data_IF_612381886719
#
_entry.id   IF_612381886719
#
_cell.length_a   1.000
_cell.length_b   1.000
_cell.length_c   1.000
_cell.angle_alpha   90.00
_cell.angle_beta   90.00
_cell.angle_gamma   90.00
#
_symmetry.space_group_name_H-M   'P 1'
#
loop_
_entity.id
_entity.type
_entity.pdbx_description
1 polymer ?
#
# COMPACT_ATOMS: atom_id res chain seq x y z
N UNK A 1 -21.66 9.77 -2.76
CA UNK A 1 -21.36 9.77 -4.31
C UNK A 1 -22.79 10.76 -4.96
N UNK A 2 -22.79 11.22 -6.04
CA UNK A 2 -23.72 11.80 -6.67
C UNK A 2 -24.64 11.28 -7.34
N UNK A 3 -25.70 11.56 -7.08
CA UNK A 3 -26.73 11.47 -7.85
C UNK A 3 -26.73 10.54 -9.02
N UNK A 4 -27.33 9.67 -9.00
CA UNK A 4 -26.87 8.53 -10.28
C UNK A 4 -25.74 7.28 -10.05
N UNK A 5 -24.59 7.98 -9.14
CA UNK A 5 -23.20 7.14 -8.85
C UNK A 5 -23.58 6.31 -7.44
N UNK A 6 -25.31 6.54 -7.06
CA UNK A 6 -25.00 5.38 -5.51
C UNK A 6 -25.37 4.72 -5.89
N UNK A 7 -25.97 3.66 -6.21
CA UNK A 7 -26.30 2.23 -6.81
C UNK A 7 -25.11 1.39 -7.78
N UNK A 8 -24.72 0.39 -7.19
CA UNK A 8 -23.95 -0.59 -7.96
C UNK A 8 -23.93 -1.44 -8.11
N UNK A 9 -23.95 -2.47 -9.11
CA UNK A 9 -24.34 -3.61 -9.24
C UNK A 9 -23.22 -4.52 -8.75
N UNK A 10 -22.79 -6.37 -8.77
CA UNK A 10 -22.15 -6.47 -7.95
C UNK A 10 -22.12 -8.03 -8.33
N UNK A 11 -22.19 -8.30 -9.19
CA UNK A 11 -22.65 -9.75 -9.89
C UNK A 11 -21.39 -10.49 -9.34
N UNK A 12 -21.75 -11.72 -8.69
CA UNK A 12 -20.97 -13.07 -8.31
C UNK A 12 -21.48 -14.59 -8.45
N UNK A 13 -20.42 -15.34 -9.27
CA UNK A 13 -20.99 -16.62 -9.99
C UNK A 13 -19.96 -17.59 -8.80
N UNK A 14 -20.30 -18.80 -8.11
CA UNK A 14 -19.38 -19.81 -8.19
C UNK A 14 -20.00 -21.22 -8.45
N UNK A 15 -19.06 -21.88 -8.52
CA UNK A 15 -19.17 -23.57 -8.74
C UNK A 15 -18.23 -24.17 -8.12
N UNK A 16 -18.78 -25.72 -7.72
CA UNK A 16 -18.43 -26.23 -7.11
C UNK A 16 -18.47 -27.89 -7.23
N UNK A 17 -17.44 -29.05 -7.98
CA UNK A 17 -17.74 -30.03 -8.24
C UNK A 17 -16.88 -30.92 -7.31
N UNK A 18 -17.39 -32.17 -6.98
CA UNK A 18 -17.21 -33.21 -5.99
C UNK A 18 -16.84 -34.06 -7.34
N UNK A 19 -15.42 -34.15 -7.29
CA UNK A 19 -15.48 -35.19 -8.38
C UNK A 19 -14.94 -36.66 -7.80
N UNK A 20 -14.58 -36.89 -6.71
CA UNK A 20 -14.54 -37.77 -5.82
C UNK A 20 -15.65 -38.81 -5.84
N UNK A 21 -16.97 -38.25 -6.02
CA UNK A 21 -18.34 -38.96 -6.02
C UNK A 21 -18.68 -39.31 -7.34
N UNK A 22 -18.01 -38.94 -8.13
CA UNK A 22 -18.10 -39.54 -9.97
C UNK A 22 -17.68 -40.90 -9.86
N UNK A 23 -18.43 -41.96 -10.46
CA UNK A 23 -18.31 -43.02 -10.91
C UNK A 23 -16.68 -43.86 -11.82
N UNK A 24 -16.64 -42.68 -12.37
CA UNK A 24 -15.05 -42.91 -12.69
C UNK A 24 -13.90 -42.86 -11.87
N UNK A 25 -14.43 -42.55 -10.63
CA UNK A 25 -13.62 -42.29 -9.47
C UNK A 25 -13.63 -43.28 -9.01
N UNK A 26 -14.36 -44.31 -8.61
CA UNK A 26 -14.56 -45.41 -8.10
C UNK A 26 -13.00 -46.76 -7.52
N UNK A 27 -11.85 -46.16 -8.43
CA UNK A 27 -10.83 -47.07 -8.50
C UNK A 27 -9.80 -46.26 -7.14
N UNK A 28 -10.32 -45.06 -7.02
CA UNK A 28 -9.43 -43.79 -5.95
C UNK A 28 -9.99 -44.19 -4.72
N UNK A 29 -10.77 -44.68 -4.33
CA UNK A 29 -12.00 -44.94 -3.02
C UNK A 29 -11.24 -45.14 -1.54
N UNK A 30 -10.01 -45.82 -2.37
CA UNK A 30 -9.18 -46.35 -1.20
C UNK A 30 -8.36 -45.51 -0.54
N UNK A 31 -7.92 -44.65 -1.07
CA UNK A 31 -6.94 -43.98 -0.81
C UNK A 31 -7.43 -42.21 -0.86
N UNK A 32 -8.22 -42.00 -1.79
CA UNK A 32 -8.74 -40.80 -1.93
C UNK A 32 -9.90 -40.07 -1.31
N UNK A 33 -10.46 -40.21 -0.67
CA UNK A 33 -12.07 -39.67 0.09
C UNK A 33 -12.94 -38.85 -0.41
N UNK A 34 -12.07 -37.56 -0.97
CA UNK A 34 -12.56 -36.35 -1.13
C UNK A 34 -11.81 -35.78 -2.04
N UNK A 35 -11.65 -35.15 -3.03
CA UNK A 35 -12.07 -34.26 -4.40
C UNK A 35 -12.63 -33.19 -5.00
N UNK A 36 -12.53 -32.11 -4.21
CA UNK A 36 -13.13 -31.15 -4.88
C UNK A 36 -12.53 -30.62 -5.27
N UNK A 37 -13.17 -29.61 -6.44
CA UNK A 37 -13.16 -28.43 -7.53
C UNK A 37 -13.43 -27.37 -6.94
N UNK A 38 -13.16 -26.31 -6.50
CA UNK A 38 -13.85 -25.09 -6.68
C UNK A 38 -13.87 -23.67 -7.68
N UNK A 39 -14.47 -23.15 -8.21
CA UNK A 39 -14.18 -21.97 -8.76
C UNK A 39 -15.28 -20.96 -8.49
N UNK A 40 -14.90 -20.00 -8.36
CA UNK A 40 -15.26 -18.40 -8.27
C UNK A 40 -14.93 -17.48 -9.19
N UNK A 41 -16.10 -16.62 -9.48
CA UNK A 41 -15.87 -15.03 -9.92
C UNK A 41 -16.62 -14.14 -9.66
N UNK A 42 -16.35 -12.97 -9.23
CA UNK A 42 -17.34 -11.93 -8.79
C UNK A 42 -16.66 -10.61 -8.41
N UNK A 43 -17.51 -9.79 -8.79
CA UNK A 43 -17.47 -8.43 -8.50
C UNK A 43 -17.61 -7.77 -7.44
N UNK A 44 -16.92 -7.34 -6.41
CA UNK A 44 -17.43 -6.07 -5.16
C UNK A 44 -17.06 -5.13 -5.06
N UNK A 45 -17.65 -4.38 -4.22
CA UNK A 45 -17.77 -2.58 -4.32
C UNK A 45 -17.09 -2.06 -3.20
N UNK A 46 -16.30 -1.02 -3.06
CA UNK A 46 -16.26 -0.60 -2.01
C UNK A 46 -16.80 1.08 -2.04
N UNK A 47 -17.90 1.66 -1.01
CA UNK A 47 -17.67 2.92 -1.13
C UNK A 47 -17.52 3.26 0.14
N UNK A 48 -16.24 3.00 0.72
CA UNK A 48 -15.77 3.82 2.00
C UNK A 48 -15.49 5.06 1.92
N UNK A 49 -16.52 6.19 1.56
CA UNK A 49 -16.05 7.66 1.39
C UNK A 49 -16.74 8.35 2.72
N UNK A 50 -16.25 9.56 3.27
CA UNK A 50 -16.94 10.13 3.99
C UNK A 50 -18.26 10.73 3.89
N UNK A 51 -19.11 10.77 4.82
CA UNK A 51 -20.65 11.28 3.87
C UNK A 51 -20.02 13.41 3.46
N UNK A 52 -19.59 13.88 3.86
CA UNK A 52 -19.37 15.13 3.79
C UNK A 52 -18.34 15.10 2.16
N UNK A 53 -17.96 14.41 1.40
CA UNK A 53 -17.22 14.59 0.50
C UNK A 53 -17.91 15.26 -0.85
N UNK A 54 -19.00 15.92 -0.45
CA UNK A 54 -20.14 16.16 -1.66
C UNK A 54 -20.18 17.68 -0.81
N UNK A 55 -19.66 18.08 -0.13
CA UNK A 55 -19.96 20.04 0.38
C UNK A 55 -18.94 20.25 0.27
N UNK A 56 -19.48 21.54 -0.94
CA UNK A 56 -18.80 22.88 -1.04
C UNK A 56 -17.95 23.46 0.20
N UNK A 57 -19.02 23.52 1.07
CA UNK A 57 -18.57 24.28 2.51
C UNK A 57 -18.83 23.64 3.75
N UNK A 58 -17.78 24.35 4.55
CA UNK A 58 -17.74 23.49 6.08
C UNK A 58 -18.26 24.33 7.02
N UNK A 59 -18.34 23.92 7.89
CA UNK A 59 -19.00 24.88 9.10
C UNK A 59 -17.24 25.99 10.02
N UNK A 60 -17.48 26.39 9.91
CA UNK A 60 -16.18 27.42 10.90
C UNK A 60 -16.09 27.30 11.77
N UNK A 61 -15.50 26.35 12.37
CA UNK A 61 -14.68 25.43 13.96
C UNK A 61 -14.29 26.39 14.74
N UNK A 62 -13.67 27.54 13.83
CA UNK A 62 -12.80 28.25 14.94
C UNK A 62 -13.15 29.94 15.02
N UNK A 63 -13.54 30.14 16.04
CA UNK A 63 -13.89 31.88 16.15
C UNK A 63 -12.84 32.85 15.90
N UNK A 64 -11.70 32.86 14.98
CA UNK A 64 -10.52 33.33 15.00
C UNK A 64 -10.79 34.10 14.01
N UNK A 65 -11.59 33.55 13.04
CA UNK A 65 -12.00 34.36 11.36
C UNK A 65 -12.96 35.03 11.15
N UNK A 66 -14.14 35.07 12.22
CA UNK A 66 -15.01 35.58 11.89
C UNK A 66 -15.62 36.96 11.99
N UNK A 67 -15.03 38.00 10.96
CA UNK A 67 -15.84 39.36 10.85
C UNK A 67 -16.78 39.45 10.80
N UNK A 68 -18.06 39.87 11.18
CA UNK A 68 -19.75 40.02 10.76
C UNK A 68 -19.74 40.56 12.19
N UNK A 69 -20.05 42.21 11.44
CA UNK A 69 -20.63 43.04 12.53
C UNK A 69 -21.62 42.23 13.59
N UNK A 70 -21.64 42.42 14.59
CA UNK A 70 -23.02 42.65 15.60
C UNK A 70 -23.83 41.19 16.09
N UNK A 71 -23.45 40.19 15.85
CA UNK A 71 -24.55 39.25 16.62
C UNK A 71 -23.65 38.05 16.94
N UNK A 72 -24.01 37.64 18.10
CA UNK A 72 -23.73 36.27 18.61
C UNK A 72 -24.32 35.56 18.25
N UNK A 73 -23.85 34.44 17.23
CA UNK A 73 -23.93 33.13 17.77
C UNK A 73 -24.55 32.63 15.52
N UNK A 74 -24.09 33.51 14.85
CA UNK A 74 -24.34 32.59 13.29
C UNK A 74 -22.59 31.94 12.96
N UNK A 75 -23.26 30.72 12.90
CA UNK A 75 -22.04 29.82 12.29
C UNK A 75 -22.26 30.20 10.55
N UNK A 76 -20.84 30.84 10.53
CA UNK A 76 -20.44 30.87 9.23
C UNK A 76 -20.19 29.61 8.39
N UNK A 77 -20.73 29.78 7.29
CA UNK A 77 -19.72 28.67 6.07
C UNK A 77 -18.43 29.03 5.45
N UNK A 78 -17.46 28.35 5.30
CA UNK A 78 -15.87 28.44 4.67
C UNK A 78 -16.48 27.79 3.42
N UNK A 79 -15.48 28.10 2.41
CA UNK A 79 -15.33 26.99 1.35
C UNK A 79 -14.63 25.79 2.08
N UNK A 80 -15.17 24.70 1.72
CA UNK A 80 -14.12 23.63 1.61
C UNK A 80 -13.00 23.49 0.94
N UNK A 81 -12.07 22.70 1.92
CA UNK A 81 -10.02 22.45 1.34
C UNK A 81 -10.57 21.26 0.08
N UNK A 82 -11.43 21.04 -0.35
CA UNK A 82 -11.60 19.63 -1.05
C UNK A 82 -12.74 19.96 -2.38
N UNK A 83 -12.30 19.92 -3.33
CA UNK A 83 -13.07 19.96 -5.12
C UNK A 83 -14.21 19.12 -4.49
N UNK A 84 -15.58 19.14 -4.92
CA UNK A 84 -16.30 18.48 -4.93
C UNK A 84 -16.21 17.60 -6.56
N UNK A 85 -16.21 16.11 -6.49
CA UNK A 85 -16.76 15.19 -7.75
C UNK A 85 -17.66 14.75 -7.83
N UNK A 86 -18.22 15.30 -8.93
CA UNK A 86 -19.51 14.77 -9.34
C UNK A 86 -19.42 13.04 -9.92
N UNK A 87 -18.53 12.93 -10.44
CA UNK A 87 -18.15 11.56 -11.23
C UNK A 87 -17.62 10.51 -10.40
N UNK A 88 -17.65 10.71 -8.96
CA UNK A 88 -16.67 10.04 -8.27
C UNK A 88 -18.03 8.68 -8.32
N UNK A 89 -17.15 7.47 -8.22
CA UNK A 89 -17.99 6.54 -8.02
C UNK A 89 -17.39 5.44 -7.33
N UNK A 90 -17.93 4.07 -7.36
CA UNK A 90 -17.80 2.98 -6.66
C UNK A 90 -15.92 2.25 -6.97
N UNK A 91 -15.18 2.15 -6.20
CA UNK A 91 -14.22 1.13 -6.34
C UNK A 91 -14.67 0.00 -6.41
N UNK A 92 -14.31 -1.12 -7.69
CA UNK A 92 -14.64 -2.40 -8.01
C UNK A 92 -13.63 -3.28 -7.89
N UNK A 93 -13.99 -4.34 -7.03
CA UNK A 93 -12.76 -5.43 -6.68
C UNK A 93 -13.25 -7.00 -7.87
N UNK A 94 -12.69 -6.91 -8.28
CA UNK A 94 -12.57 -8.42 -9.75
C UNK A 94 -11.85 -9.37 -9.18
N UNK A 95 -12.75 -10.69 -8.28
CA UNK A 95 -12.06 -11.61 -7.83
C UNK A 95 -12.13 -12.86 -8.49
N UNK A 96 -11.22 -13.65 -8.87
CA UNK A 96 -11.33 -15.37 -8.98
C UNK A 96 -10.45 -15.42 -8.51
N UNK A 97 -11.27 -16.78 -8.15
CA UNK A 97 -10.20 -18.04 -7.07
C UNK A 97 -11.02 -19.31 -7.76
N UNK A 98 -10.01 -20.15 -7.73
CA UNK A 98 -9.66 -21.43 -8.51
C UNK A 98 -9.14 -22.50 -6.65
N UNK A 99 -9.82 -23.24 -6.12
CA UNK A 99 -9.51 -23.90 -5.17
C UNK A 99 -9.75 -25.29 -5.07
N UNK A 100 -8.87 -26.45 -4.89
CA UNK A 100 -9.03 -27.89 -4.58
C UNK A 100 -8.70 -28.20 -3.45
N UNK A 101 -10.06 -29.18 -2.73
CA UNK A 101 -9.76 -29.38 -1.48
C UNK A 101 -10.13 -31.48 -1.61
N UNK A 102 -8.45 -31.79 -0.98
CA UNK A 102 -8.48 -32.86 -1.16
C UNK A 102 -8.24 -33.67 0.21
N UNK A 103 -8.98 -34.81 0.30
CA UNK A 103 -8.92 -35.86 1.74
C UNK A 103 -8.23 -37.13 1.26
N UNK A 104 -7.48 -37.56 2.01
CA UNK A 104 -6.99 -39.00 1.89
C UNK A 104 -7.33 -39.69 2.88
N UNK A 105 -6.91 -40.88 2.55
CA UNK A 105 -7.12 -42.13 4.27
C UNK A 105 -8.34 -41.46 4.99
N UNK A 106 -9.89 -41.74 4.84
CA UNK A 106 -11.18 -40.91 5.07
C UNK A 106 -10.60 -39.88 5.59
N UNK A 107 -10.17 -39.20 4.81
CA UNK A 107 -9.86 -37.63 5.53
C UNK A 107 -9.22 -37.59 6.76
N UNK A 108 -8.38 -38.42 7.09
CA UNK A 108 -7.18 -38.10 7.89
C UNK A 108 -5.95 -37.40 7.60
N UNK A 109 -5.87 -37.01 6.14
CA UNK A 109 -4.80 -36.37 5.35
C UNK A 109 -5.57 -35.25 4.76
N UNK A 110 -5.92 -34.05 4.93
CA UNK A 110 -6.86 -32.72 4.69
C UNK A 110 -5.54 -31.88 3.73
N UNK A 111 -5.85 -31.23 2.84
CA UNK A 111 -5.28 -30.81 1.92
C UNK A 111 -6.53 -30.13 0.71
N UNK A 112 -5.67 -28.52 1.46
CA UNK A 112 -7.04 -26.99 0.48
C UNK A 112 -5.55 -26.61 -0.15
N UNK A 113 -5.76 -26.61 -1.77
CA UNK A 113 -4.90 -25.49 -2.39
C UNK A 113 -6.02 -24.40 -2.99
N UNK A 114 -5.49 -22.83 -2.84
CA UNK A 114 -6.13 -21.97 -3.17
C UNK A 114 -5.11 -21.08 -4.47
N UNK A 115 -5.91 -20.33 -5.68
CA UNK A 115 -5.27 -19.87 -6.51
C UNK A 115 -6.12 -18.28 -6.21
N UNK A 116 -5.67 -17.54 -6.12
CA UNK A 116 -6.58 -16.67 -6.16
C UNK A 116 -5.67 -14.92 -7.29
N UNK A 117 -6.57 -14.50 -7.64
CA UNK A 117 -6.26 -13.55 -8.54
C UNK A 117 -7.69 -11.97 -8.66
N UNK A 118 -7.11 -11.14 -7.70
CA UNK A 118 -8.05 -9.90 -7.47
C UNK A 118 -7.61 -8.64 -7.77
N UNK A 119 -8.39 -8.29 -8.81
CA UNK A 119 -8.09 -6.81 -9.32
C UNK A 119 -8.99 -5.71 -9.50
N UNK A 120 -8.33 -4.62 -8.31
CA UNK A 120 -8.87 -3.85 -8.18
C UNK A 120 -9.16 -2.08 -9.13
N UNK A 121 -10.06 -1.69 -9.56
CA UNK A 121 -10.14 -0.74 -10.23
C UNK A 121 -10.87 0.42 -9.62
N UNK A 122 -10.74 1.58 -10.20
CA UNK A 122 -11.33 2.86 -9.86
C UNK A 122 -10.85 3.20 -8.73
N UNK A 123 -9.78 2.92 -8.16
CA UNK A 123 -9.17 3.42 -6.74
C UNK A 123 -9.59 4.74 -6.21
N UNK A 124 -10.39 4.75 -4.97
CA UNK A 124 -10.69 6.62 -4.66
C UNK A 124 -9.34 7.23 -4.11
N UNK A 125 -8.72 7.85 -4.40
CA UNK A 125 -7.44 9.03 -4.35
C UNK A 125 -7.97 10.19 -4.23
N UNK A 126 -6.54 10.59 -3.51
CA UNK A 126 -7.16 12.26 -3.17
C UNK A 126 -6.29 13.03 -4.24
N UNK A 127 -6.46 13.38 -5.23
CA UNK A 127 -5.31 13.94 -6.02
C UNK A 127 -5.22 15.71 -5.51
N UNK A 128 -3.73 16.22 -5.03
CA UNK A 128 -3.67 17.00 -5.08
C UNK A 128 -3.97 18.46 -6.12
N UNK A 129 -4.75 19.29 -5.87
CA UNK A 129 -5.06 19.98 -7.22
C UNK A 129 -3.80 21.89 -7.15
N UNK A 130 -4.03 22.06 -8.17
CA UNK A 130 -2.89 23.59 -8.11
C UNK A 130 -3.63 24.99 -7.43
N UNK A 131 -2.39 25.39 -6.84
CA UNK A 131 -3.11 26.29 -5.88
C UNK A 131 -3.97 27.61 -6.70
N UNK A 132 -4.09 28.02 -7.87
CA UNK A 132 -5.14 28.49 -8.48
C UNK A 132 -6.16 27.93 -8.20
N UNK A 133 -6.85 26.74 -8.18
CA UNK A 133 -8.09 26.33 -8.38
C UNK A 133 -8.72 26.83 -6.87
N UNK A 134 -8.40 27.34 -6.10
CA UNK A 134 -9.18 27.51 -5.33
C UNK A 134 -9.76 26.63 -3.98
N UNK A 135 -9.04 25.37 -4.55
CA UNK A 135 -9.37 23.96 -3.62
C UNK A 135 -7.68 23.85 -3.51
N UNK A 136 -7.51 22.55 -2.33
CA UNK A 136 -6.30 22.16 -1.93
C UNK A 136 -6.29 20.56 -2.89
N UNK A 137 -7.33 19.93 -2.82
CA UNK A 137 -7.98 18.11 -3.42
C UNK A 137 -8.99 18.25 -3.89
N UNK A 138 -8.90 17.13 -4.10
CA UNK A 138 -10.11 16.44 -5.01
C UNK A 138 -9.81 14.88 -4.90
N UNK A 139 -11.13 14.24 -4.31
CA UNK A 139 -11.21 12.60 -4.72
C UNK A 139 -11.45 12.51 -6.15
N UNK A 140 -10.88 11.29 -6.53
CA UNK A 140 -10.88 11.21 -8.33
C UNK A 140 -10.89 9.45 -7.80
N UNK A 141 -11.49 8.55 -8.86
CA UNK A 141 -11.52 7.46 -9.15
C UNK A 141 -10.45 7.15 -9.82
N UNK A 142 -9.02 7.07 -9.56
CA UNK A 142 -7.91 6.79 -10.21
C UNK A 142 -7.05 5.78 -9.78
N UNK A 143 -6.34 4.74 -10.44
CA UNK A 143 -5.48 3.75 -10.47
C UNK A 143 -6.16 2.55 -9.93
N UNK A 144 -4.98 1.36 -10.34
CA UNK A 144 -5.52 -0.09 -10.42
C UNK A 144 -4.61 -0.99 -9.44
N UNK A 145 -5.07 -1.89 -8.99
CA UNK A 145 -3.83 -2.55 -8.28
C UNK A 145 -4.41 -4.07 -8.86
N UNK A 146 -3.26 -5.36 -8.54
CA UNK A 146 -3.63 -6.53 -8.95
C UNK A 146 -3.15 -7.15 -7.21
N UNK A 147 -3.88 -8.01 -6.73
CA UNK A 147 -3.08 -9.09 -5.62
C UNK A 147 -3.54 -10.16 -6.64
N UNK A 148 -2.96 -11.24 -6.20
CA UNK A 148 -2.17 -12.68 -6.94
C UNK A 148 -1.69 -13.45 -5.52
N UNK A 149 -2.12 -14.41 -5.67
CA UNK A 149 -1.40 -15.11 -4.74
C UNK A 149 -1.90 -16.83 -5.00
N UNK A 150 -1.03 -17.82 -4.12
CA UNK A 150 -1.48 -19.08 -4.20
C UNK A 150 -1.63 -19.17 -2.25
N UNK A 151 -2.19 -20.08 -1.84
CA UNK A 151 -2.61 -20.62 0.04
C UNK A 151 -2.26 -21.93 -0.40
N UNK A 152 -1.81 -22.65 0.55
CA UNK A 152 -1.91 -23.92 1.01
C UNK A 152 -2.22 -24.19 2.42
N UNK A 153 -3.35 -25.35 2.63
CA UNK A 153 -3.37 -25.56 3.67
C UNK A 153 -2.94 -27.04 4.06
N UNK A 154 -2.39 -27.42 4.61
CA UNK A 154 -2.47 -29.16 5.19
C UNK A 154 -2.81 -29.40 6.58
N UNK A 155 -3.96 -30.72 7.13
CA UNK A 155 -4.57 -30.75 8.02
C UNK A 155 -4.31 -32.09 7.98
N UNK A 156 -3.24 -33.12 8.83
CA UNK A 156 -3.39 -34.28 9.54
C UNK A 156 -3.21 -34.75 10.65
N UNK A 157 -4.59 -35.77 10.72
CA UNK A 157 -4.20 -36.80 11.97
C UNK A 157 -3.59 -37.67 12.42
N UNK A 158 -2.02 -37.32 12.11
CA UNK A 158 -1.27 -38.49 12.62
C UNK A 158 -1.16 -39.67 13.22
N UNK A 159 -1.95 -39.20 14.73
CA UNK A 159 -2.07 -40.69 15.58
C UNK A 159 -3.28 -40.28 16.19
N UNK A 160 -4.05 -41.43 16.01
CA UNK A 160 -6.00 -41.35 16.89
C UNK A 160 -5.86 -42.62 17.47
N UNK A 161 -5.72 -42.90 19.11
CA UNK A 161 -5.60 -43.95 19.43
C UNK A 161 -6.32 -43.50 20.85
N UNK A 162 -6.83 -44.55 21.75
CA UNK A 162 -7.59 -44.37 23.00
C UNK A 162 -7.06 -43.08 23.93
N UNK A 163 -5.57 -43.26 23.90
CA UNK A 163 -5.09 -42.38 25.27
C UNK A 163 -4.32 -41.12 24.44
N UNK A 164 -3.69 -41.14 23.04
CA UNK A 164 -2.88 -40.23 22.55
C UNK A 164 -3.54 -40.03 21.07
N UNK A 165 -3.62 -38.71 20.90
CA UNK A 165 -3.90 -37.60 19.87
C UNK A 165 -2.99 -37.07 19.40
N UNK A 166 -2.54 -36.85 17.89
CA UNK A 166 -1.15 -35.93 17.48
C UNK A 166 -1.81 -35.78 16.04
N UNK A 167 -2.61 -34.60 15.95
CA UNK A 167 -2.79 -33.27 15.02
C UNK A 167 -1.48 -32.51 14.39
N UNK A 168 -1.26 -32.72 12.97
CA UNK A 168 -0.90 -31.73 12.51
C UNK A 168 -1.15 -30.83 11.58
N UNK A 169 -0.72 -29.38 11.70
CA UNK A 169 -1.21 -28.40 10.65
C UNK A 169 -0.30 -27.62 10.21
N UNK A 170 -0.49 -27.38 8.68
CA UNK A 170 0.62 -26.60 8.23
C UNK A 170 -0.22 -25.45 6.90
N UNK A 171 -0.06 -24.15 7.33
CA UNK A 171 -0.40 -22.70 6.49
C UNK A 171 0.80 -22.53 6.10
N UNK A 172 1.06 -22.32 4.33
CA UNK A 172 1.59 -21.18 3.78
C UNK A 172 0.66 -20.61 2.70
N UNK A 173 1.04 -19.17 2.15
CA UNK A 173 0.85 -18.37 1.80
C UNK A 173 1.70 -17.79 0.86
N UNK A 174 1.66 -17.85 -0.38
CA UNK A 174 2.52 -16.80 -1.25
C UNK A 174 1.57 -15.73 -2.06
N UNK A 175 1.61 -14.46 -1.55
CA UNK A 175 1.08 -13.37 -2.02
C UNK A 175 2.06 -12.06 -3.21
N UNK A 176 1.78 -11.90 -4.12
CA UNK A 176 2.27 -10.91 -5.03
C UNK A 176 0.85 -9.58 -5.12
N UNK A 177 1.47 -8.64 -4.52
CA UNK A 177 0.79 -7.69 -5.29
C UNK A 177 1.51 -6.37 -6.10
N UNK A 178 0.84 -5.86 -7.08
CA UNK A 178 0.96 -4.89 -8.03
C UNK A 178 0.02 -3.79 -8.23
N UNK A 179 0.64 -2.62 -8.01
CA UNK A 179 0.30 -1.39 -8.66
C UNK A 179 0.04 -1.54 -10.38
N UNK A 180 -0.94 -1.36 -10.68
CA UNK A 180 -1.20 -1.13 -12.79
C UNK A 180 -1.06 -0.02 -12.97
N UNK A 181 -1.82 0.95 -12.55
CA UNK A 181 -1.85 2.33 -13.15
C UNK A 181 -2.33 3.14 -11.89
N UNK A 182 -1.41 4.69 -11.59
CA UNK A 182 -1.84 5.39 -11.12
C UNK A 182 -1.91 6.67 -11.75
N UNK A 183 -2.77 7.64 -11.36
CA UNK A 183 -2.96 8.86 -12.65
C UNK A 183 -2.84 9.65 -11.25
N UNK A 184 -1.84 10.69 -11.70
CA UNK A 184 -1.69 12.15 -10.97
C UNK A 184 -0.87 12.70 -11.90
N UNK A 185 0.14 14.08 -11.14
CA UNK A 185 0.87 15.03 -12.13
C UNK A 185 1.80 14.42 -12.30
N UNK A 186 2.58 13.47 -11.87
CA UNK A 186 3.44 12.28 -12.29
C UNK A 186 3.56 11.23 -13.13
N UNK A 187 1.78 10.63 -13.11
CA UNK A 187 1.35 9.98 -14.24
C UNK A 187 2.28 8.15 -13.24
N UNK A 188 3.22 7.58 -13.00
CA UNK A 188 3.86 6.30 -12.33
C UNK A 188 4.35 6.73 -11.19
N UNK A 189 4.10 7.52 -10.23
CA UNK A 189 4.36 7.63 -8.82
C UNK A 189 3.61 8.38 -7.85
N UNK A 190 3.89 7.91 -6.43
CA UNK A 190 2.94 8.50 -5.94
C UNK A 190 3.35 8.52 -4.60
N UNK A 191 3.86 9.19 -3.53
CA UNK A 191 4.28 9.86 -2.61
C UNK A 191 2.86 9.65 -1.50
N UNK A 192 3.77 8.53 -0.37
CA UNK A 192 2.67 8.29 0.79
C UNK A 192 3.08 8.94 1.60
N UNK A 193 2.95 10.21 2.17
CA UNK A 193 3.24 10.91 3.26
C UNK A 193 2.36 10.11 4.58
N UNK A 194 3.58 9.39 5.27
CA UNK A 194 2.81 8.55 5.95
C UNK A 194 3.78 8.78 7.48
N UNK A 195 3.71 9.61 8.10
CA UNK A 195 3.61 9.04 9.64
C UNK A 195 5.48 8.66 9.93
N UNK A 196 6.26 9.40 9.55
CA UNK A 196 7.50 9.54 9.86
C UNK A 196 7.67 10.52 10.73
N UNK A 197 7.38 10.28 12.18
CA UNK A 197 7.86 11.20 13.41
C UNK A 197 9.19 11.56 13.73
N UNK A 198 10.27 11.30 12.90
CA UNK A 198 11.69 11.86 13.91
C UNK A 198 12.07 12.81 12.21
N UNK A 199 11.71 12.27 10.88
CA UNK A 199 12.88 13.32 10.02
C UNK A 199 12.21 14.14 9.18
N UNK A 200 10.75 13.86 9.19
CA UNK A 200 10.07 14.93 8.09
C UNK A 200 9.75 14.13 6.17
N UNK A 201 10.54 12.48 6.62
CA UNK A 201 10.81 12.45 5.13
C UNK A 201 9.21 11.10 5.15
N UNK A 202 9.37 11.25 3.31
CA UNK A 202 8.47 10.35 2.78
C UNK A 202 8.62 8.99 2.79
N UNK A 203 8.36 7.94 3.85
CA UNK A 203 9.03 6.51 3.95
C UNK A 203 8.49 5.59 3.23
N UNK A 204 7.55 6.14 2.65
CA UNK A 204 6.49 4.82 1.76
C UNK A 204 6.31 5.62 0.39
N UNK A 205 7.02 4.71 -0.73
CA UNK A 205 6.25 5.17 -1.92
C UNK A 205 5.71 4.10 -3.02
N UNK A 206 4.77 4.66 -3.68
CA UNK A 206 3.78 3.70 -4.58
C UNK A 206 4.64 3.82 -6.32
N UNK A 207 4.68 3.21 -6.71
CA UNK A 207 5.56 3.08 -8.35
C UNK A 207 4.10 2.51 -9.06
N UNK A 208 4.37 2.64 -9.74
CA UNK A 208 3.33 1.50 -11.34
C UNK A 208 4.43 0.82 -11.50
N UNK A 209 4.15 -0.54 -11.75
CA UNK A 209 4.52 -2.00 -11.97
C UNK A 209 5.40 -2.32 -10.59
N UNK A 210 5.50 -2.42 -9.55
CA UNK A 210 6.11 -2.60 -8.04
C UNK A 210 4.74 -2.47 -6.90
N UNK A 211 5.09 -3.19 -6.06
CA UNK A 211 4.42 -3.48 -4.97
C UNK A 211 3.97 -2.55 -3.97
N UNK A 212 2.81 -2.40 -3.40
CA UNK A 212 2.54 -1.78 -2.50
C UNK A 212 2.90 -1.66 -1.40
N UNK A 213 3.08 -0.54 -0.82
CA UNK A 213 4.04 0.15 0.66
C UNK A 213 5.46 -0.12 0.04
N UNK A 214 6.38 -0.29 -1.02
CA UNK A 214 7.59 -0.35 -0.53
C UNK A 214 7.91 1.42 0.10
N UNK A 215 9.08 0.69 1.29
CA UNK A 215 9.51 1.48 2.39
C UNK A 215 10.87 2.34 1.29
N UNK A 216 11.02 3.71 1.60
CA UNK A 216 12.20 4.51 0.24
C UNK A 216 12.60 5.17 1.97
N UNK A 217 14.25 5.01 1.47
CA UNK A 217 14.62 5.70 2.54
C UNK A 217 15.85 5.46 2.40
N UNK A 218 17.17 6.38 2.82
CA UNK A 218 18.77 6.04 3.03
C UNK A 218 19.26 5.00 3.54
N UNK A 219 19.94 4.58 2.48
CA UNK A 219 20.82 3.19 3.20
C UNK A 219 22.06 3.93 3.70
N UNK A 220 22.45 3.39 4.99
CA UNK A 220 23.67 3.65 5.69
C UNK A 220 24.79 3.28 5.28
N UNK A 221 26.16 3.92 4.80
CA UNK A 221 27.34 3.53 4.26
C UNK A 221 28.39 4.01 5.60
N UNK A 222 27.88 3.69 6.99
CA UNK A 222 28.22 4.02 8.02
C UNK A 222 28.05 5.09 8.52
N UNK A 223 29.45 5.46 9.42
CA UNK A 223 29.16 7.07 10.12
C UNK A 223 30.51 8.06 9.76
N UNK A 224 30.47 8.99 8.99
CA UNK A 224 31.55 9.82 9.15
C UNK A 224 32.90 9.88 10.26
N UNK A 225 34.31 9.54 9.54
CA UNK A 225 35.22 9.79 10.56
C UNK A 225 35.96 11.01 10.28
N UNK A 226 36.95 11.68 11.02
CA UNK A 226 37.20 12.43 11.02
C UNK A 226 38.47 12.88 9.94
N UNK A 227 38.56 11.60 9.26
CA UNK A 227 39.53 11.49 8.24
C UNK A 227 38.54 11.73 6.80
N UNK A 228 37.45 11.45 6.65
CA UNK A 228 36.46 12.08 5.66
C UNK A 228 36.57 13.55 5.66
N UNK A 229 36.63 14.26 6.51
CA UNK A 229 36.65 15.95 6.68
C UNK A 229 38.33 16.15 6.93
N UNK A 230 38.35 17.63 5.97
CA UNK A 230 38.95 18.37 6.57
C UNK A 230 38.63 19.94 6.90
N UNK A 231 39.34 20.63 7.82
CA UNK A 231 39.04 21.88 8.29
C UNK A 231 39.58 22.82 8.09
N UNK A 232 38.85 23.77 7.69
CA UNK A 232 38.95 25.30 7.05
C UNK A 232 39.06 26.23 8.12
N UNK A 233 40.33 26.60 8.35
CA UNK A 233 40.43 27.50 9.06
C UNK A 233 39.59 29.16 8.93
N UNK A 234 39.84 29.15 7.69
CA UNK A 234 39.07 30.45 7.08
C UNK A 234 37.66 30.97 7.32
N UNK A 235 37.00 29.24 7.11
CA UNK A 235 35.23 29.35 7.58
C UNK A 235 35.06 29.04 8.79
N UNK A 236 36.08 28.24 9.26
CA UNK A 236 36.00 27.59 10.85
C UNK A 236 35.27 26.45 10.28
N UNK A 237 35.00 25.76 9.70
CA UNK A 237 34.04 24.80 8.77
C UNK A 237 34.55 23.49 8.69
N UNK A 238 34.18 22.26 9.03
CA UNK A 238 34.49 21.03 8.40
C UNK A 238 34.18 20.99 6.43
N UNK A 239 35.22 20.84 5.63
CA UNK A 239 34.80 20.15 4.34
C UNK A 239 34.97 19.18 3.99
N UNK A 240 33.62 18.86 3.79
CA UNK A 240 33.80 16.76 3.03
C UNK A 240 35.22 16.63 2.13
N UNK A 241 35.98 15.05 2.43
CA UNK A 241 36.83 14.96 1.23
C UNK A 241 36.01 14.04 0.43
N UNK A 242 35.31 14.02 -0.46
CA UNK A 242 34.52 12.87 -1.10
C UNK A 242 35.40 12.09 -1.76
N UNK A 243 36.11 12.72 -3.17
CA UNK A 243 36.96 12.05 -4.07
C UNK A 243 38.28 12.84 -3.93
N UNK A 244 39.18 11.88 -4.44
CA UNK A 244 40.92 11.90 -4.95
C UNK A 244 40.76 12.58 -6.31
N UNK A 245 41.31 13.36 -6.84
CA UNK A 245 41.90 13.78 -8.22
C UNK A 245 42.88 13.33 -8.71
N UNK A 246 43.53 12.77 -9.61
CA UNK A 246 44.31 11.60 -10.57
C UNK A 246 45.89 11.91 -10.09
N UNK A 247 46.19 13.10 -9.08
CA UNK A 247 47.07 13.15 -8.65
C UNK A 247 47.19 13.25 -6.87
N UNK A 248 46.36 12.53 -6.48
CA UNK A 248 45.90 12.26 -4.95
C UNK A 248 45.29 13.40 -4.06
N UNK A 249 44.99 14.79 -4.77
CA UNK A 249 44.30 16.11 -4.56
C UNK A 249 43.34 15.82 -3.88
N UNK A 250 42.54 15.88 -2.76
CA UNK A 250 41.53 15.54 -1.77
C UNK A 250 40.33 16.83 -3.00
N UNK A 251 39.15 16.02 -3.37
CA UNK A 251 38.14 17.35 -4.47
C UNK A 251 37.02 17.26 -3.53
N UNK A 252 36.90 18.53 -2.47
CA UNK A 252 36.02 19.32 -1.33
C UNK A 252 34.42 19.52 -2.07
N UNK A 253 34.04 18.84 -2.16
CA UNK A 253 32.76 18.54 -2.39
C UNK A 253 31.50 19.78 -1.62
N UNK A 254 30.98 21.06 -1.82
CA UNK A 254 30.44 21.64 -1.00
C UNK A 254 28.82 20.64 -1.02
N UNK A 255 29.13 20.04 0.31
CA UNK A 255 27.78 19.51 1.17
C UNK A 255 26.73 20.37 1.45
N UNK A 256 27.27 21.72 1.75
CA UNK A 256 25.76 22.26 2.67
C UNK A 256 24.36 22.42 1.55
N UNK A 257 24.57 22.63 0.46
CA UNK A 257 22.91 22.55 0.17
C UNK A 257 21.87 21.41 0.10
N UNK A 258 22.94 20.43 0.17
CA UNK A 258 21.71 19.13 0.94
C UNK A 258 21.85 18.40 2.22
N UNK A 259 22.57 19.07 3.43
CA UNK A 259 22.49 18.62 4.50
C UNK A 259 22.13 19.99 5.36
N UNK A 260 22.21 20.93 4.84
CA UNK A 260 21.26 22.43 5.77
C UNK A 260 19.50 22.44 5.71
N UNK A 261 18.97 21.29 5.58
CA UNK A 261 17.87 21.26 5.37
C UNK A 261 17.17 20.44 7.09
N UNK A 262 18.03 19.81 7.74
CA UNK A 262 18.31 19.77 9.14
C UNK A 262 18.50 20.96 9.87
N UNK A 263 19.08 21.81 9.59
CA UNK A 263 19.42 22.72 10.84
C UNK A 263 20.56 22.99 11.76
N UNK A 264 21.35 21.40 11.39
CA UNK A 264 22.05 21.26 12.25
C UNK A 264 23.89 21.13 12.01
N UNK A 265 24.77 21.28 12.93
CA UNK A 265 25.83 20.90 12.34
C UNK A 265 26.23 19.85 11.38
N UNK A 266 27.03 19.85 10.47
CA UNK A 266 27.43 18.73 9.79
C UNK A 266 29.11 18.56 10.03
N UNK A 267 29.31 17.27 10.59
CA UNK A 267 30.92 17.18 10.95
C UNK A 267 31.36 15.26 10.78
N UNK A 268 32.46 14.89 11.38
CA UNK A 268 32.32 13.56 11.60
C UNK A 268 31.43 13.17 13.02
N UNK A 269 30.42 11.61 12.92
CA UNK A 269 30.00 11.27 13.88
C UNK A 269 28.45 11.17 13.22
N UNK A 270 28.03 12.14 11.96
CA UNK A 270 27.01 11.77 11.11
C UNK A 270 27.03 10.57 10.16
N UNK A 271 25.85 10.50 10.18
CA UNK A 271 25.51 8.80 9.34
C UNK A 271 25.95 9.35 7.39
N UNK A 272 26.69 8.16 7.15
CA UNK A 272 27.25 8.69 5.38
C UNK A 272 25.80 7.62 4.98
N UNK A 273 25.75 8.40 3.78
CA UNK A 273 24.04 7.83 3.14
C UNK A 273 24.98 7.04 1.87
N UNK A 274 24.61 5.99 1.18
CA UNK A 274 25.20 5.34 0.00
C UNK A 274 24.11 5.56 -1.01
N UNK A 275 25.17 6.85 -1.94
CA UNK A 275 24.65 6.91 -3.53
C UNK A 275 24.44 5.23 -3.74
N UNK A 276 22.88 5.34 -4.57
CA UNK A 276 22.33 4.48 -5.09
C UNK A 276 22.60 3.93 -6.86
N UNK A 277 23.15 5.37 -7.22
CA UNK A 277 22.94 5.82 -8.64
C UNK A 277 23.54 5.17 -9.74
#
# INVERSE_FOLDING_TARGET
>A
FAPGNKWGIFPAASAAWRISDESFMEWSKDWLSTLKMRASYGKSGNARVGSYWRQTYSPVTSTKNLYYQNEIGQSSLQPAKRLRNENLTWESKFSTNVGFDLGFFSNRINLTFDYYNDVTKDLIMEVQLPSNAGYSSQYQNLGQTTNRGVELSLNANLVQTKDFYLDFNFNIAFNKNKVDALYGANGDEMILSGGGTETGSDNYRVFVGQEVGLMYGYVSDGMYSFDDFTFNPTTKKWDIVTTKDENGVPIVTDCSGVLSRAGGYFGPGHMKLKDLN
#
